data_IF_303746302320
#
_entry.id   IF_303746302320
#
_cell.length_a   1.000
_cell.length_b   1.000
_cell.length_c   1.000
_cell.angle_alpha   90.00
_cell.angle_beta   90.00
_cell.angle_gamma   90.00
#
_symmetry.space_group_name_H-M   'P 1'
#
loop_
_entity.id
_entity.type
_entity.pdbx_description
1 polymer ?
#
# COMPACT_ATOMS: atom_id res chain seq x y z
N UNK A 1 -19.69 -9.11 50.72
CA UNK A 1 -20.19 -8.43 49.94
C UNK A 1 -19.58 -8.92 47.87
N UNK A 2 -20.54 -9.54 47.45
CA UNK A 2 -19.90 -9.83 46.02
C UNK A 2 -20.11 -8.57 44.73
N UNK A 3 -19.48 -8.25 44.15
CA UNK A 3 -19.49 -7.38 43.52
C UNK A 3 -19.25 -7.82 41.91
N UNK A 4 -21.02 -7.70 41.90
CA UNK A 4 -21.70 -7.71 40.19
C UNK A 4 -20.77 -7.02 39.34
N UNK A 5 -19.90 -8.04 38.80
CA UNK A 5 -19.37 -7.57 37.44
C UNK A 5 -20.12 -7.15 36.29
N UNK A 6 -20.58 -6.18 36.29
CA UNK A 6 -21.46 -5.86 35.14
C UNK A 6 -21.23 -6.01 33.45
N UNK A 7 -21.81 -7.28 33.09
CA UNK A 7 -21.45 -7.11 32.07
C UNK A 7 -21.14 -6.37 30.92
N UNK A 8 -20.68 -5.13 30.79
CA UNK A 8 -20.97 -4.35 29.57
C UNK A 8 -21.15 -5.37 28.08
N UNK A 9 -22.58 -4.81 28.36
CA UNK A 9 -22.98 -5.66 26.71
C UNK A 9 -22.82 -4.58 25.78
N UNK A 10 -21.92 -4.84 25.39
CA UNK A 10 -21.08 -4.48 23.83
C UNK A 10 -22.59 -4.28 22.89
N UNK A 11 -23.57 -3.34 22.79
CA UNK A 11 -24.01 -3.00 22.11
C UNK A 11 -23.60 -3.15 20.53
N UNK A 12 -24.16 -4.29 20.11
CA UNK A 12 -24.09 -4.99 18.41
C UNK A 12 -24.86 -3.37 18.34
N UNK A 13 -24.05 -2.79 17.42
CA UNK A 13 -24.14 -1.94 16.21
C UNK A 13 -25.45 -2.37 15.27
N UNK A 14 -26.65 -1.93 15.26
CA UNK A 14 -27.23 -2.37 13.80
C UNK A 14 -26.61 -2.55 12.65
N UNK A 15 -26.89 -3.03 11.67
CA UNK A 15 -25.93 -3.10 10.16
C UNK A 15 -25.65 -1.81 9.87
N UNK A 16 -27.44 -0.99 10.43
CA UNK A 16 -27.42 0.47 9.31
C UNK A 16 -26.63 1.46 10.42
N UNK A 17 -26.34 0.93 11.26
CA UNK A 17 -25.54 2.40 11.96
C UNK A 17 -23.97 1.64 11.71
N UNK A 18 -23.81 0.63 11.88
CA UNK A 18 -22.34 0.20 11.51
C UNK A 18 -21.97 0.79 10.15
N UNK A 19 -23.18 0.50 8.85
CA UNK A 19 -22.56 0.74 7.44
C UNK A 19 -21.80 2.47 7.41
N UNK A 20 -23.11 3.20 8.68
CA UNK A 20 -22.88 5.01 8.03
C UNK A 20 -21.44 4.81 9.43
N UNK A 21 -21.26 4.22 10.17
CA UNK A 21 -19.73 4.44 11.04
C UNK A 21 -18.72 4.29 10.43
N UNK A 22 -19.10 3.16 9.28
CA UNK A 22 -17.30 2.69 8.58
C UNK A 22 -17.98 3.97 7.30
N UNK A 23 -18.97 4.41 6.66
CA UNK A 23 -18.76 5.19 6.10
C UNK A 23 -18.06 6.91 6.19
N UNK A 24 -18.37 7.30 7.56
CA UNK A 24 -18.08 8.63 7.92
C UNK A 24 -16.34 8.10 8.25
N UNK A 25 -15.98 7.00 8.93
CA UNK A 25 -14.93 6.84 9.31
C UNK A 25 -13.75 6.78 7.99
N UNK A 26 -14.40 5.97 6.73
CA UNK A 26 -13.58 6.07 5.49
C UNK A 26 -13.55 7.69 4.51
N UNK A 27 -14.53 8.67 5.04
CA UNK A 27 -14.77 9.46 4.72
C UNK A 27 -13.59 10.69 5.61
N UNK A 28 -13.55 10.02 6.83
CA UNK A 28 -12.64 11.01 7.86
C UNK A 28 -11.28 10.53 7.58
N UNK A 29 -10.70 9.32 6.94
CA UNK A 29 -9.48 8.41 6.85
C UNK A 29 -9.05 9.70 5.27
N UNK A 30 -9.90 9.49 4.20
CA UNK A 30 -9.87 10.28 2.80
C UNK A 30 -9.36 11.75 3.09
N UNK A 31 -10.08 12.62 4.29
CA UNK A 31 -9.93 13.92 4.75
C UNK A 31 -8.32 14.25 5.12
N UNK A 32 -8.43 13.10 5.98
CA UNK A 32 -7.04 12.87 6.73
C UNK A 32 -5.98 12.90 5.57
N UNK A 33 -5.67 11.92 4.98
CA UNK A 33 -4.71 11.68 3.77
C UNK A 33 -4.71 13.20 3.15
N UNK A 34 -5.78 13.64 2.22
CA UNK A 34 -5.70 14.55 1.84
C UNK A 34 -4.99 16.23 2.50
N UNK A 35 -5.62 15.94 3.37
CA UNK A 35 -5.11 17.13 4.71
C UNK A 35 -3.30 16.99 4.60
N UNK A 36 -2.88 15.94 5.19
CA UNK A 36 -1.99 15.58 5.02
C UNK A 36 -0.74 16.37 4.07
N UNK A 37 -1.26 15.48 2.65
CA UNK A 37 -0.63 15.99 1.24
C UNK A 37 -1.06 17.23 1.05
N UNK A 38 -1.43 18.16 1.01
CA UNK A 38 -1.82 19.63 0.98
C UNK A 38 -0.81 19.95 2.29
N UNK A 39 -0.56 19.35 3.24
CA UNK A 39 0.40 20.38 4.13
C UNK A 39 1.73 19.66 3.58
N UNK A 40 2.03 18.72 3.67
CA UNK A 40 3.31 18.43 2.98
C UNK A 40 3.49 19.40 1.47
N UNK A 41 2.68 19.93 0.87
CA UNK A 41 3.03 20.55 -0.63
C UNK A 41 3.40 22.31 0.04
N UNK A 42 2.35 22.44 0.94
CA UNK A 42 2.56 24.02 1.54
C UNK A 42 4.31 23.99 2.16
N UNK A 43 4.67 23.46 2.85
CA UNK A 43 5.53 23.10 3.66
C UNK A 43 6.81 23.21 2.82
N UNK A 44 6.78 22.07 1.46
CA UNK A 44 7.84 21.88 1.06
C UNK A 44 7.94 23.49 0.19
N UNK A 45 6.56 23.86 -0.33
CA UNK A 45 6.64 25.42 -1.03
C UNK A 45 7.07 26.53 -0.23
N UNK A 46 7.52 26.29 0.66
CA UNK A 46 7.32 27.34 2.52
C UNK A 46 8.49 27.13 2.68
N UNK A 47 9.32 26.05 2.20
CA UNK A 47 10.57 25.85 2.92
C UNK A 47 10.60 24.81 3.91
N UNK A 48 9.58 24.60 4.72
CA UNK A 48 9.20 23.54 6.10
C UNK A 48 9.43 22.36 5.91
N UNK A 49 10.03 21.74 7.05
CA UNK A 49 10.05 20.35 6.83
C UNK A 49 8.43 19.75 7.13
N UNK A 50 8.24 18.50 6.11
CA UNK A 50 6.84 17.89 5.62
C UNK A 50 7.15 16.62 6.44
N UNK A 51 8.34 16.20 6.81
CA UNK A 51 8.74 14.68 7.46
C UNK A 51 7.88 14.02 8.35
N UNK A 52 7.04 15.11 9.23
CA UNK A 52 6.03 14.38 9.96
C UNK A 52 4.53 14.16 9.34
N UNK A 53 3.91 14.74 8.29
CA UNK A 53 3.12 14.72 7.66
C UNK A 53 3.34 13.64 6.50
N UNK A 54 4.32 12.81 6.10
CA UNK A 54 4.93 12.12 5.17
C UNK A 54 4.96 10.81 6.08
N UNK A 55 5.45 10.70 7.60
CA UNK A 55 5.44 9.47 8.47
C UNK A 55 4.06 9.77 9.14
N UNK A 56 2.78 10.68 9.24
CA UNK A 56 1.36 10.83 8.93
C UNK A 56 0.54 9.76 7.83
N UNK A 57 1.05 10.12 6.73
CA UNK A 57 0.77 9.18 5.52
C UNK A 57 0.98 8.08 5.65
N UNK A 58 2.47 7.53 5.50
CA UNK A 58 2.59 6.45 5.99
C UNK A 58 2.49 5.15 7.03
N UNK A 59 1.78 5.95 7.91
CA UNK A 59 1.38 5.23 9.23
C UNK A 59 0.36 5.10 8.87
N UNK A 60 -1.03 6.30 8.20
CA UNK A 60 -2.03 5.93 8.03
C UNK A 60 -2.56 4.82 7.45
N UNK A 61 -1.60 4.21 6.40
CA UNK A 61 -1.58 3.43 5.72
C UNK A 61 -1.21 2.04 5.92
N UNK A 62 -0.53 1.58 7.31
CA UNK A 62 -0.23 0.96 7.71
C UNK A 62 -1.31 0.75 8.72
N UNK A 63 -2.04 1.20 9.63
CA UNK A 63 -2.79 1.21 10.28
C UNK A 63 -4.11 0.59 9.55
N UNK A 64 -4.56 0.96 8.09
CA UNK A 64 -5.34 0.43 7.40
C UNK A 64 -5.16 -1.15 7.19
N UNK A 65 -3.94 -1.38 7.03
CA UNK A 65 -3.75 -2.67 6.52
C UNK A 65 -3.50 -3.58 7.64
N UNK A 66 -2.87 -3.03 8.90
CA UNK A 66 -3.29 -3.50 10.18
C UNK A 66 -4.90 -3.78 10.24
N UNK A 67 -5.17 -3.39 10.31
CA UNK A 67 -7.06 -2.85 10.59
C UNK A 67 -7.90 -3.98 9.34
N UNK A 68 -7.23 -4.16 8.59
CA UNK A 68 -8.07 -5.07 7.30
C UNK A 68 -7.69 -6.57 7.89
N UNK A 69 -6.23 -6.68 8.49
CA UNK A 69 -5.91 -7.80 8.98
C UNK A 69 -6.51 -8.86 10.28
N UNK A 70 -6.69 -7.01 10.93
CA UNK A 70 -7.61 -8.05 12.03
C UNK A 70 -8.80 -8.43 12.03
N UNK A 71 -9.50 -7.58 11.23
CA UNK A 71 -11.18 -7.53 11.00
C UNK A 71 -11.82 -8.92 10.72
N UNK A 72 -10.46 -9.84 9.69
CA UNK A 72 -10.49 -11.32 8.97
C UNK A 72 -11.23 -11.47 7.70
N UNK A 73 -12.04 -10.11 7.48
CA UNK A 73 -12.68 -9.92 5.91
C UNK A 73 -11.42 -10.32 4.97
N UNK A 74 -12.29 -12.19 4.60
CA UNK A 74 -10.71 -12.19 3.57
C UNK A 74 -11.32 -11.95 2.21
N UNK A 75 -11.29 -11.00 1.63
CA UNK A 75 -11.75 -10.37 0.42
C UNK A 75 -10.37 -11.40 -0.92
N UNK A 76 -11.14 -11.42 -1.71
CA UNK A 76 -10.96 -12.87 -2.78
C UNK A 76 -9.78 -11.37 -3.55
N UNK A 77 -8.46 -11.62 -3.49
CA UNK A 77 -7.48 -10.90 -4.22
C UNK A 77 -7.97 -10.08 -5.67
N UNK A 78 -7.51 -8.66 -5.69
CA UNK A 78 -8.00 -8.21 -6.81
C UNK A 78 -6.91 -7.65 -7.48
N UNK A 79 -7.28 -6.80 -8.89
CA UNK A 79 -6.24 -6.46 -9.88
C UNK A 79 -6.14 -5.30 -9.04
N UNK A 80 -5.41 -3.87 -9.93
CA UNK A 80 -5.33 -2.73 -9.74
C UNK A 80 -6.70 -1.88 -10.46
N UNK A 81 -7.49 -2.25 -11.27
CA UNK A 81 -9.11 -2.18 -11.57
C UNK A 81 -9.88 -2.65 -10.54
N UNK A 82 -9.62 -3.03 -9.46
CA UNK A 82 -10.68 -3.89 -8.82
C UNK A 82 -11.26 -5.07 -9.24
N UNK A 83 -10.68 -5.46 -10.10
CA UNK A 83 -11.34 -7.05 -11.02
C UNK A 83 -11.24 -8.14 -10.19
N UNK A 84 -11.76 -9.23 -9.46
CA UNK A 84 -11.22 -10.48 -8.77
C UNK A 84 -10.07 -11.43 -9.56
N UNK A 85 -9.05 -11.49 -8.98
CA UNK A 85 -8.34 -12.50 -9.23
C UNK A 85 -8.28 -13.72 -9.56
N UNK A 86 -8.15 -14.91 -10.21
CA UNK A 86 -8.24 -16.30 -10.02
C UNK A 86 -7.32 -16.81 -8.79
N UNK A 87 -8.10 -17.92 -8.15
CA UNK A 87 -7.31 -18.14 -6.78
C UNK A 87 -7.07 -19.91 -7.11
N UNK A 88 -7.33 -20.12 -7.97
CA UNK A 88 -7.03 -21.52 -8.24
C UNK A 88 -5.45 -21.56 -8.59
N UNK A 89 -5.27 -23.26 -8.38
CA UNK A 89 -3.93 -23.76 -8.38
C UNK A 89 -3.30 -24.24 -10.04
N UNK A 90 -4.43 -23.37 -10.66
CA UNK A 90 -3.46 -23.75 -12.69
C UNK A 90 -2.79 -23.37 -12.91
N UNK A 91 -2.10 -23.78 -13.72
CA UNK A 91 -1.11 -23.00 -14.31
C UNK A 91 -1.41 -21.90 -15.37
N UNK A 92 -2.50 -21.71 -15.89
CA UNK A 92 -2.90 -20.25 -16.51
C UNK A 92 -3.34 -19.47 -15.47
N UNK A 93 -3.95 -19.13 -13.96
CA UNK A 93 -4.67 -18.58 -13.14
C UNK A 93 -3.66 -18.41 -12.60
N UNK A 94 -2.39 -19.15 -11.93
CA UNK A 94 -0.90 -18.41 -11.61
C UNK A 94 -0.04 -17.57 -12.23
N UNK A 95 -0.22 -17.59 -13.84
CA UNK A 95 0.09 -16.92 -14.81
C UNK A 95 -0.19 -15.11 -14.82
N UNK A 96 -1.87 -15.44 -14.74
CA UNK A 96 -2.32 -14.27 -14.60
C UNK A 96 -2.07 -13.44 -13.21
N UNK A 97 -2.02 -13.81 -12.00
CA UNK A 97 -1.76 -13.42 -10.90
C UNK A 97 -0.25 -12.56 -11.12
N UNK A 98 0.67 -13.57 -12.00
CA UNK A 98 1.94 -12.86 -11.82
C UNK A 98 1.71 -11.87 -12.83
N UNK A 99 0.99 -11.88 -13.84
CA UNK A 99 1.29 -10.74 -14.30
C UNK A 99 0.53 -9.51 -13.95
N UNK A 100 -0.30 -9.61 -12.92
CA UNK A 100 -0.55 -8.64 -11.92
C UNK A 100 0.48 -8.01 -10.91
N UNK A 101 1.32 -9.13 -10.11
CA UNK A 101 2.07 -8.64 -9.21
C UNK A 101 3.20 -7.43 -10.43
N UNK A 102 3.57 -7.84 -11.19
CA UNK A 102 4.58 -7.44 -12.39
C UNK A 102 3.39 -6.20 -12.64
N UNK A 103 2.76 -6.04 -13.11
CA UNK A 103 2.28 -4.38 -13.43
C UNK A 103 1.72 -3.97 -11.88
N UNK A 104 1.72 -4.11 -10.94
CA UNK A 104 0.97 -3.47 -9.23
C UNK A 104 3.35 -2.86 -9.39
N UNK A 105 4.02 -3.84 -9.82
CA UNK A 105 5.78 -3.90 -9.09
C UNK A 105 5.91 -2.47 -10.07
N UNK A 106 5.75 -2.15 -11.48
CA UNK A 106 5.96 -0.97 -12.50
C UNK A 106 5.29 -0.13 -12.28
N UNK A 107 4.09 -0.46 -11.89
CA UNK A 107 3.15 1.32 -11.18
C UNK A 107 4.25 1.27 -9.88
N UNK A 108 4.56 0.69 -8.89
CA UNK A 108 4.70 1.16 -7.71
C UNK A 108 6.36 1.77 -7.79
N UNK A 109 7.04 1.40 -9.00
CA UNK A 109 8.85 1.53 -9.06
C UNK A 109 8.79 2.79 -9.53
N UNK A 110 7.50 3.23 -11.19
CA UNK A 110 7.36 4.18 -11.83
C UNK A 110 7.26 5.28 -10.67
N UNK A 111 6.20 4.91 -9.38
CA UNK A 111 6.20 5.85 -8.73
C UNK A 111 6.84 6.65 -7.98
N UNK A 112 7.58 5.81 -7.35
CA UNK A 112 9.19 5.91 -6.79
C UNK A 112 10.29 6.71 -7.46
N UNK A 113 10.30 6.01 -8.84
CA UNK A 113 11.13 7.35 -9.71
C UNK A 113 10.40 8.34 -10.05
N UNK A 114 9.39 8.52 -10.12
CA UNK A 114 8.99 10.00 -10.74
C UNK A 114 8.67 11.24 -9.65
N UNK A 115 8.73 10.15 -8.13
CA UNK A 115 8.81 11.15 -6.55
C UNK A 115 10.77 11.98 -6.54
N UNK A 116 11.60 10.50 -7.38
CA UNK A 116 12.82 11.05 -7.03
C UNK A 116 13.04 11.62 -7.57
N UNK A 117 12.44 12.34 -8.85
CA UNK A 117 12.72 13.04 -10.05
C UNK A 117 12.59 14.46 -9.81
N UNK A 118 10.93 14.24 -9.01
CA UNK A 118 10.49 15.67 -8.46
C UNK A 118 11.68 16.33 -7.47
N UNK A 119 11.49 15.27 -6.35
CA UNK A 119 12.69 15.87 -5.46
C UNK A 119 13.65 16.87 -5.49
N UNK A 120 14.64 15.83 -6.47
CA UNK A 120 15.45 16.30 -7.05
C UNK A 120 15.99 17.52 -8.25
N UNK A 121 14.60 17.97 -8.99
CA UNK A 121 14.90 19.17 -10.07
C UNK A 121 14.17 19.79 -8.88
N UNK A 122 12.81 19.94 -8.17
CA UNK A 122 12.53 21.05 -7.16
C UNK A 122 12.46 20.64 -5.95
N UNK A 123 12.99 20.08 -5.31
CA UNK A 123 13.71 20.12 -3.71
C UNK A 123 14.86 20.17 -3.43
N UNK A 124 15.88 20.17 -4.27
CA UNK A 124 17.26 20.04 -4.18
C UNK A 124 17.78 19.37 -2.87
N UNK A 125 16.99 17.96 -2.92
CA UNK A 125 17.44 17.05 -2.08
C UNK A 125 18.21 15.90 -2.81
N UNK A 126 19.75 16.22 -2.60
CA UNK A 126 20.58 14.81 -2.78
C UNK A 126 20.40 14.06 -2.20
N UNK A 127 19.43 12.33 -3.18
CA UNK A 127 19.19 11.39 -2.41
C UNK A 127 21.33 10.46 -2.68
N UNK A 128 21.22 9.56 -2.36
CA UNK A 128 22.55 8.51 -2.39
C UNK A 128 22.32 7.55 -3.69
N UNK A 129 21.54 7.78 -4.57
CA UNK A 129 21.58 7.25 -5.91
C UNK A 129 21.90 8.35 -6.59
N UNK A 130 21.52 9.48 -6.59
CA UNK A 130 22.05 10.66 -7.15
C UNK A 130 23.50 10.98 -7.11
N UNK A 131 24.22 10.89 -5.66
CA UNK A 131 25.21 10.90 -5.39
C UNK A 131 26.38 9.63 -6.21
N UNK A 132 25.53 8.70 -6.19
CA UNK A 132 26.53 7.40 -6.24
C UNK A 132 26.42 7.36 -8.01
N UNK A 133 25.45 8.04 -9.13
CA UNK A 133 25.68 8.32 -10.38
C UNK A 133 26.74 9.42 -11.01
N UNK A 134 26.72 10.42 -9.77
CA UNK A 134 27.73 11.43 -9.95
C UNK A 134 29.09 11.18 -9.64
N UNK A 135 29.17 10.42 -8.89
CA UNK A 135 30.30 9.66 -8.47
C UNK A 135 31.38 9.12 -9.51
N UNK A 136 30.37 7.84 -9.85
CA UNK A 136 30.48 7.14 -11.24
C UNK A 136 30.94 7.62 -12.16
N UNK A 137 29.97 8.57 -12.85
CA UNK A 137 29.76 9.42 -14.09
C UNK A 137 29.95 11.12 -13.70
N UNK A 138 31.09 11.64 -13.43
CA UNK A 138 31.02 13.07 -13.22
C UNK A 138 30.89 13.64 -14.68
N UNK A 139 31.12 13.22 -15.62
CA UNK A 139 31.38 13.83 -16.80
C UNK A 139 29.62 13.99 -17.58
N UNK A 140 28.64 13.49 -16.94
CA UNK A 140 27.38 13.68 -17.28
C UNK A 140 26.92 14.94 -17.22
N UNK A 141 25.81 15.44 -17.84
CA UNK A 141 25.02 16.80 -17.59
C UNK A 141 24.14 16.49 -16.02
N UNK A 142 23.50 17.20 -15.52
CA UNK A 142 22.59 17.05 -14.14
C UNK A 142 21.21 15.98 -14.99
N UNK A 143 20.91 16.74 -16.04
CA UNK A 143 19.75 15.86 -16.45
C UNK A 143 19.97 14.47 -16.69
N UNK A 144 20.89 13.95 -17.29
CA UNK A 144 21.16 12.68 -17.42
C UNK A 144 21.33 11.18 -16.30
N UNK A 145 22.20 12.56 -15.07
CA UNK A 145 22.11 12.01 -13.59
C UNK A 145 20.73 11.73 -13.15
N UNK A 146 20.10 12.79 -13.30
CA UNK A 146 18.53 12.57 -13.01
C UNK A 146 18.23 11.25 -13.25
N UNK A 147 17.66 11.65 -14.30
CA UNK A 147 17.56 10.05 -15.14
C UNK A 147 18.08 8.44 -15.38
N UNK A 148 19.27 9.05 -14.79
CA UNK A 148 20.05 7.47 -14.48
C UNK A 148 19.45 7.28 -13.05
N UNK A 149 19.88 7.87 -11.47
CA UNK A 149 18.74 8.04 -10.62
C UNK A 149 17.87 7.44 -10.44
N UNK A 150 16.95 8.21 -11.50
CA UNK A 150 15.52 7.52 -11.62
C UNK A 150 15.54 6.18 -11.87
N UNK A 151 16.21 5.97 -12.71
CA UNK A 151 15.92 4.42 -13.18
C UNK A 151 16.67 3.38 -12.06
N UNK A 152 17.59 3.85 -11.52
CA UNK A 152 17.91 2.74 -10.15
C UNK A 152 16.96 2.94 -8.91
N UNK A 153 16.30 4.11 -8.96
CA UNK A 153 15.37 4.06 -8.06
C UNK A 153 14.17 3.33 -8.50
N UNK A 154 13.45 3.16 -9.78
CA UNK A 154 13.00 2.43 -10.05
C UNK A 154 12.97 1.49 -10.09
N UNK A 155 14.13 0.53 -10.48
CA UNK A 155 14.85 -0.59 -10.48
C UNK A 155 14.30 -1.60 -9.03
N UNK A 156 15.08 -0.89 -7.83
CA UNK A 156 14.93 -1.30 -6.10
C UNK A 156 13.50 -0.67 -6.04
N UNK A 157 12.66 -0.09 -6.58
CA UNK A 157 11.14 -0.03 -6.11
C UNK A 157 10.59 -1.29 -7.05
N UNK A 158 11.10 -1.29 -7.77
CA UNK A 158 10.42 -3.07 -8.39
C UNK A 158 10.94 -4.04 -8.19
N UNK A 159 11.94 -4.60 -7.85
CA UNK A 159 12.39 -5.12 -7.41
C UNK A 159 11.80 -6.06 -6.04
N UNK A 160 11.96 -4.69 -5.20
CA UNK A 160 11.71 -4.83 -4.08
C UNK A 160 9.76 -5.04 -3.78
N UNK A 161 8.90 -4.24 -4.71
CA UNK A 161 7.81 -4.64 -4.99
C UNK A 161 7.60 -5.95 -5.30
N UNK A 162 7.94 -6.30 -5.86
CA UNK A 162 7.86 -8.17 -7.00
C UNK A 162 7.32 -8.92 -5.82
N UNK A 163 9.22 -9.01 -4.85
CA UNK A 163 8.84 -9.71 -3.89
C UNK A 163 7.75 -9.77 -2.98
N UNK A 164 7.35 -8.86 -2.50
CA UNK A 164 6.41 -8.11 -1.72
C UNK A 164 4.85 -9.04 -2.21
N UNK A 165 4.86 -8.58 -3.92
CA UNK A 165 3.05 -8.70 -4.03
C UNK A 165 3.66 -10.32 -4.11
N UNK A 166 4.42 -10.83 -4.51
CA UNK A 166 4.50 -12.19 -5.20
C UNK A 166 4.18 -13.17 -3.58
N UNK A 167 5.31 -12.64 -2.65
CA UNK A 167 4.83 -13.20 -1.13
C UNK A 167 3.81 -12.73 -0.56
N UNK A 168 3.60 -12.10 -0.50
CA UNK A 168 2.07 -11.70 0.39
C UNK A 168 0.92 -12.35 -0.41
N UNK A 169 1.11 -11.62 -2.13
CA UNK A 169 -0.43 -12.42 -2.96
C UNK A 169 -0.62 -13.91 -3.18
N UNK A 170 0.13 -14.59 -3.20
CA UNK A 170 0.77 -16.35 -3.22
C UNK A 170 0.43 -16.94 -2.00
N UNK A 171 1.31 -16.24 -1.42
CA UNK A 171 1.58 -17.52 0.22
C UNK A 171 0.36 -16.87 1.38
N UNK A 172 0.01 -15.54 0.98
CA UNK A 172 -1.02 -15.20 2.52
C UNK A 172 -2.91 -14.93 2.14
N UNK A 173 -2.85 -13.85 0.42
CA UNK A 173 -4.35 -13.96 0.09
C UNK A 173 -4.04 -14.76 -0.52
N UNK A 174 -4.15 -15.59 -2.01
CA UNK A 174 -4.79 -16.82 -1.94
C UNK A 174 -4.81 -17.82 -1.46
N UNK A 175 -3.94 -18.31 -0.29
CA UNK A 175 -3.65 -19.23 0.40
C UNK A 175 -5.00 -19.31 1.51
N UNK A 176 -5.26 -17.90 2.20
CA UNK A 176 -5.92 -17.49 3.19
C UNK A 176 -7.45 -17.36 2.20
N UNK A 177 -7.59 -17.01 1.12
CA UNK A 177 -8.89 -16.88 0.52
C UNK A 177 -9.24 -18.44 0.53
N UNK A 178 -8.44 -18.89 -0.50
CA UNK A 178 -8.73 -20.93 -0.63
C UNK A 178 -9.09 -21.45 1.06
N UNK A 179 -8.84 -21.12 1.75
CA UNK A 179 -8.90 -21.67 3.38
C UNK A 179 -10.10 -21.49 4.00
N UNK A 180 -10.49 -20.23 3.72
CA UNK A 180 -12.21 -19.63 3.75
C UNK A 180 -12.92 -20.33 2.93
N UNK A 181 -12.89 -20.56 1.12
CA UNK A 181 -13.59 -20.87 1.00
C UNK A 181 -13.85 -22.63 1.22
N UNK A 182 -13.01 -23.16 1.47
CA UNK A 182 -12.93 -24.79 1.60
C UNK A 182 -13.66 -24.91 3.16
N UNK A 183 -13.51 -23.76 4.09
CA UNK A 183 -14.56 -24.05 5.18
C UNK A 183 -15.66 -24.20 4.82
N UNK A 184 -16.40 -23.28 4.48
CA UNK A 184 -17.26 -22.63 4.04
C UNK A 184 -18.27 -23.88 3.40
N UNK A 185 -17.80 -24.46 2.38
CA UNK A 185 -18.00 -25.79 1.64
C UNK A 185 -17.82 -26.78 2.43
N UNK A 186 -17.09 -27.13 3.86
CA UNK A 186 -17.19 -28.19 4.75
C UNK A 186 -18.41 -28.23 5.77
N UNK A 187 -18.75 -26.55 5.85
CA UNK A 187 -19.93 -26.55 6.51
C UNK A 187 -21.48 -26.18 5.93
N UNK A 188 -21.19 -26.26 4.44
CA UNK A 188 -23.03 -26.57 3.61
C UNK A 188 -23.19 -27.86 3.28
N UNK A 189 -22.22 -28.55 3.69
CA UNK A 189 -22.31 -30.32 3.17
C UNK A 189 -22.84 -30.78 4.47
N UNK A 190 -22.34 -30.25 5.66
CA UNK A 190 -22.55 -31.24 6.89
C UNK A 190 -23.66 -30.51 7.59
#
# INVERSE_FOLDING_TARGET
>A
MKKNKEKKNFVFLDERQSQIAQKASANGYLFLVIYLIAISIYKITTGGDPIWEVVGIFGSAVVVIVSRRLMGDIEQPTDYLNRPLPTGNSRKERNIRLKNYIINSILFGLSFAVMDAVLLIFGDIDFMEFELVKSMLPELNKGLIILLSAVMVFAGGFIASMIFEYLIGEYYDVRRYNKMIAKLDEEENN
#
